data_IF_026839402757
#
_entry.id   IF_026839402757
#
_cell.length_a   1.000
_cell.length_b   1.000
_cell.length_c   1.000
_cell.angle_alpha   90.00
_cell.angle_beta   90.00
_cell.angle_gamma   90.00
#
_symmetry.space_group_name_H-M   'P 1'
#
loop_
_entity.id
_entity.type
_entity.pdbx_description
1 polymer ?
#
# COMPACT_ATOMS: atom_id res chain seq x y z
N UNK A 1 17.44 -8.60 29.01
CA UNK A 1 16.20 -8.90 28.08
C UNK A 1 16.01 -7.15 27.29
N UNK A 2 16.41 -6.85 26.39
CA UNK A 2 16.21 -5.75 25.54
C UNK A 2 14.68 -5.52 25.32
N UNK A 3 13.44 -4.85 25.71
CA UNK A 3 12.73 -4.56 24.99
C UNK A 3 12.74 -3.67 23.62
N UNK A 4 12.62 -4.39 22.79
CA UNK A 4 12.04 -3.96 21.50
C UNK A 4 11.35 -2.74 20.91
N UNK A 5 11.96 -1.60 21.40
CA UNK A 5 10.44 -0.63 20.98
C UNK A 5 9.90 -0.81 19.10
N UNK A 6 8.80 -1.64 19.09
CA UNK A 6 8.40 -1.56 17.86
C UNK A 6 7.75 -0.32 17.57
N UNK A 7 9.02 0.63 16.99
CA UNK A 7 8.71 1.96 16.32
C UNK A 7 7.59 1.69 15.22
N UNK A 8 6.50 1.99 14.90
CA UNK A 8 5.11 1.87 14.12
C UNK A 8 5.74 2.08 13.02
N UNK A 9 6.32 1.90 11.91
CA UNK A 9 6.40 2.31 10.41
C UNK A 9 6.11 3.40 10.07
N UNK A 10 5.91 4.63 9.78
CA UNK A 10 5.59 5.47 9.07
C UNK A 10 4.90 4.66 7.44
N UNK A 11 3.79 4.36 7.03
CA UNK A 11 3.16 4.24 5.75
C UNK A 11 3.09 5.19 4.81
N UNK A 12 3.24 5.78 3.90
CA UNK A 12 3.16 6.68 3.04
C UNK A 12 2.04 5.94 1.77
N UNK A 13 0.77 6.87 1.23
CA UNK A 13 -0.04 6.35 0.33
C UNK A 13 0.70 7.39 -1.14
N UNK A 14 1.02 6.57 -2.20
CA UNK A 14 2.00 7.21 -3.57
C UNK A 14 0.50 6.80 -4.33
N UNK A 15 0.02 7.60 -5.00
CA UNK A 15 -0.66 7.40 -6.08
C UNK A 15 -0.04 7.21 -7.15
N UNK A 16 0.16 6.58 -8.04
CA UNK A 16 0.94 5.49 -9.37
C UNK A 16 -0.46 5.85 -10.47
N UNK A 17 0.27 6.79 -11.43
CA UNK A 17 -0.94 6.68 -12.81
C UNK A 17 0.26 6.35 -13.97
N UNK A 18 -0.33 5.71 -14.26
CA UNK A 18 0.34 4.70 -15.93
C UNK A 18 -0.99 4.23 -16.99
N UNK A 19 -1.06 5.13 -18.63
CA UNK A 19 -1.47 4.71 -19.41
C UNK A 19 -2.97 4.67 -19.14
N UNK A 20 -3.07 5.87 -18.09
CA UNK A 20 -4.85 6.42 -18.25
C UNK A 20 -5.47 5.62 -17.20
N UNK A 21 -4.81 4.87 -16.22
CA UNK A 21 -4.95 3.85 -15.03
C UNK A 21 -4.41 4.45 -13.98
N UNK A 22 -5.13 4.71 -12.79
CA UNK A 22 -4.28 5.44 -11.55
C UNK A 22 -4.64 4.17 -10.37
N UNK A 23 -3.53 4.00 -9.46
CA UNK A 23 -4.29 3.15 -8.04
C UNK A 23 -3.19 3.68 -7.17
N UNK A 24 -3.46 3.36 -5.45
CA UNK A 24 -2.37 3.47 -4.89
C UNK A 24 -1.68 2.44 -4.31
N UNK A 25 -0.35 2.56 -4.01
CA UNK A 25 0.81 2.12 -3.41
C UNK A 25 1.02 2.06 -1.90
N UNK A 26 1.11 1.21 -1.33
CA UNK A 26 1.54 1.57 0.46
C UNK A 26 2.88 1.80 0.52
N UNK A 27 3.99 2.69 0.72
CA UNK A 27 5.32 2.21 0.60
C UNK A 27 5.52 3.12 1.84
N UNK A 28 6.52 2.03 2.77
CA UNK A 28 7.37 2.73 3.71
C UNK A 28 8.74 3.42 3.13
N UNK A 29 9.10 4.89 3.97
CA UNK A 29 10.58 5.50 3.94
C UNK A 29 11.53 4.81 3.57
N UNK A 30 11.96 3.36 3.92
CA UNK A 30 13.16 2.69 3.69
C UNK A 30 12.86 2.28 1.76
N UNK A 31 11.41 1.88 1.86
CA UNK A 31 10.80 1.53 0.33
C UNK A 31 11.01 2.63 -0.87
N UNK A 32 11.21 3.54 -0.30
CA UNK A 32 11.42 4.75 -1.13
C UNK A 32 13.01 4.88 -1.18
N UNK A 33 14.08 4.51 -0.53
CA UNK A 33 15.50 4.35 -0.26
C UNK A 33 15.56 3.54 -1.47
N UNK A 34 15.13 2.12 -1.44
CA UNK A 34 15.38 1.27 -2.16
C UNK A 34 14.58 1.40 -3.54
N UNK A 35 13.98 2.22 -3.96
CA UNK A 35 13.67 2.69 -5.32
C UNK A 35 14.92 3.87 -5.67
N UNK A 36 14.93 4.46 -5.03
CA UNK A 36 16.33 5.29 -5.55
C UNK A 36 17.67 5.09 -5.62
N UNK A 37 17.95 3.97 -5.18
CA UNK A 37 19.43 2.97 -5.57
C UNK A 37 18.89 2.33 -6.46
N UNK A 38 17.48 1.72 -6.87
CA UNK A 38 17.62 0.79 -7.87
C UNK A 38 16.99 2.19 -8.93
N UNK A 39 16.78 3.16 -8.94
CA UNK A 39 16.87 4.51 -10.32
C UNK A 39 18.09 4.62 -10.49
N UNK A 40 19.03 4.38 -9.77
CA UNK A 40 20.41 5.07 -9.77
C UNK A 40 21.26 4.23 -10.46
N UNK A 41 21.08 3.01 -9.74
CA UNK A 41 21.76 1.63 -10.59
C UNK A 41 21.70 1.22 -12.17
N UNK A 42 20.33 1.44 -12.27
CA UNK A 42 19.86 0.87 -13.90
C UNK A 42 19.20 1.48 -14.87
N UNK A 43 18.93 2.87 -14.21
CA UNK A 43 17.98 4.02 -14.93
C UNK A 43 18.45 4.95 -15.22
N UNK A 44 19.50 6.34 -14.29
CA UNK A 44 19.58 7.46 -14.20
C UNK A 44 20.69 7.74 -13.61
N UNK A 45 21.59 8.66 -14.52
CA UNK A 45 22.51 8.59 -13.72
C UNK A 45 22.40 9.64 -12.54
N UNK A 46 22.66 9.63 -11.10
CA UNK A 46 22.31 10.81 -10.43
C UNK A 46 22.51 12.26 -10.95
N UNK A 47 23.63 12.62 -11.61
CA UNK A 47 24.07 13.93 -12.50
C UNK A 47 23.30 14.43 -12.88
N UNK A 48 22.36 13.81 -13.69
CA UNK A 48 21.47 13.94 -14.27
C UNK A 48 20.14 14.31 -14.29
N UNK A 49 20.19 13.27 -13.11
CA UNK A 49 18.06 12.58 -12.78
C UNK A 49 18.03 14.37 -11.99
N UNK A 50 18.80 14.65 -11.21
CA UNK A 50 18.50 15.53 -10.65
C UNK A 50 17.60 15.19 -9.21
N UNK A 51 17.57 14.03 -8.65
CA UNK A 51 16.88 13.47 -7.55
C UNK A 51 17.46 13.53 -6.49
N UNK A 52 16.65 14.08 -5.63
CA UNK A 52 17.26 14.10 -4.34
C UNK A 52 18.04 13.12 -3.69
N UNK A 53 19.08 12.91 -2.89
CA UNK A 53 19.34 11.86 -2.49
C UNK A 53 18.72 11.76 -0.75
N UNK A 54 18.03 10.43 -0.80
CA UNK A 54 16.99 10.01 0.83
C UNK A 54 18.03 9.64 1.80
N UNK A 55 18.23 10.60 2.83
CA UNK A 55 19.35 9.98 3.78
C UNK A 55 18.92 8.49 4.80
N UNK A 56 19.72 8.54 5.47
CA UNK A 56 19.29 7.64 6.64
C UNK A 56 17.81 7.95 7.27
N UNK A 57 17.44 6.84 7.84
CA UNK A 57 15.83 6.97 8.68
C UNK A 57 16.55 7.45 9.85
N UNK A 58 17.58 7.60 10.34
CA UNK A 58 17.89 7.32 11.56
C UNK A 58 18.11 9.32 12.50
N UNK A 59 18.33 9.91 10.71
CA UNK A 59 18.97 11.22 10.84
C UNK A 59 17.14 12.37 10.83
N UNK A 60 15.98 11.13 10.53
CA UNK A 60 14.84 11.87 10.30
C UNK A 60 13.53 11.36 11.32
N UNK A 61 14.02 10.81 12.31
CA UNK A 61 12.99 10.36 13.11
C UNK A 61 12.19 11.37 13.95
N UNK A 62 12.46 12.73 14.05
CA UNK A 62 12.36 13.77 14.63
C UNK A 62 11.39 15.04 14.01
N UNK A 63 11.22 14.51 12.72
CA UNK A 63 10.06 15.85 11.53
C UNK A 63 9.61 14.47 10.51
N UNK A 64 8.10 14.17 11.01
CA UNK A 64 7.63 13.41 9.95
C UNK A 64 7.43 14.11 8.68
N UNK A 65 6.67 15.48 8.97
CA UNK A 65 6.04 16.68 7.81
C UNK A 65 7.68 17.09 6.99
N UNK A 66 8.91 16.94 7.15
CA UNK A 66 9.87 17.51 6.35
C UNK A 66 9.65 16.44 5.78
N UNK A 67 9.70 14.68 6.11
CA UNK A 67 9.84 13.60 5.39
C UNK A 67 9.00 13.78 4.25
N UNK A 68 7.93 13.54 4.64
CA UNK A 68 6.59 14.01 3.30
C UNK A 68 6.59 15.13 2.55
N UNK A 69 7.32 16.38 2.96
CA UNK A 69 7.45 17.68 1.87
C UNK A 69 8.79 16.83 0.88
N UNK A 70 9.61 16.17 1.48
CA UNK A 70 10.91 16.16 1.22
C UNK A 70 10.12 14.50 0.04
N UNK A 71 9.32 13.91 0.30
CA UNK A 71 9.20 12.68 -0.75
C UNK A 71 8.22 13.13 -1.42
N UNK A 72 7.61 14.40 -1.46
CA UNK A 72 6.56 14.64 -2.41
C UNK A 72 7.83 15.40 -3.86
N UNK A 73 8.59 15.91 -3.52
CA UNK A 73 9.53 16.95 -3.68
C UNK A 73 10.17 15.67 -4.88
N UNK A 74 10.71 14.49 -4.25
CA UNK A 74 11.46 13.65 -4.95
C UNK A 74 10.19 12.95 -5.86
N UNK A 75 9.29 12.35 -5.48
CA UNK A 75 8.16 12.01 -6.59
C UNK A 75 7.72 12.75 -7.72
N UNK A 76 7.42 14.46 -7.75
CA UNK A 76 6.91 14.94 -7.91
C UNK A 76 8.59 15.25 -9.54
N UNK A 77 9.81 15.43 -9.05
CA UNK A 77 10.62 15.28 -9.69
C UNK A 77 10.64 13.84 -10.61
N UNK A 78 10.98 12.66 -9.76
CA UNK A 78 10.82 11.51 -10.61
C UNK A 78 9.45 11.40 -11.96
N UNK A 79 8.87 11.73 -11.61
CA UNK A 79 7.54 12.12 -12.32
C UNK A 79 7.84 13.22 -13.86
N UNK A 80 8.41 13.92 -13.44
CA UNK A 80 8.93 14.94 -14.91
C UNK A 80 10.19 14.47 -15.62
N UNK A 81 10.92 13.22 -15.16
CA UNK A 81 11.99 12.50 -15.80
C UNK A 81 11.26 11.18 -16.09
N UNK A 82 10.29 10.57 -15.63
CA UNK A 82 9.86 9.08 -16.01
C UNK A 82 8.81 9.59 -17.10
N UNK A 83 9.17 9.46 -18.29
CA UNK A 83 8.95 9.28 -19.80
C UNK A 83 9.30 7.45 -19.42
N UNK A 84 9.20 6.74 -20.65
CA UNK A 84 8.89 5.06 -20.80
C UNK A 84 10.48 4.86 -20.84
N UNK A 85 10.89 5.32 -20.07
CA UNK A 85 12.86 4.67 -19.53
C UNK A 85 12.58 4.28 -18.34
N UNK A 86 11.56 4.03 -17.57
CA UNK A 86 11.90 3.31 -16.55
C UNK A 86 11.38 1.79 -16.44
N UNK A 87 12.12 1.47 -17.03
CA UNK A 87 11.88 -0.63 -17.66
C UNK A 87 12.46 -1.65 -16.75
N UNK A 88 13.11 -1.40 -15.31
CA UNK A 88 14.05 -2.14 -14.19
C UNK A 88 13.28 -2.49 -13.50
N UNK A 89 13.34 -4.07 -13.19
CA UNK A 89 12.25 -5.29 -12.40
C UNK A 89 12.00 -4.69 -11.31
N UNK A 90 13.03 -3.95 -10.14
CA UNK A 90 12.90 -3.26 -8.95
C UNK A 90 12.08 -2.07 -8.82
N UNK A 91 12.28 -0.98 -9.60
CA UNK A 91 11.38 -0.14 -9.94
C UNK A 91 10.04 -0.52 -10.35
N UNK A 92 10.04 -1.09 -11.22
CA UNK A 92 8.51 -1.42 -11.81
C UNK A 92 7.63 -1.94 -10.77
N UNK A 93 8.07 -3.53 -9.76
CA UNK A 93 7.74 -3.59 -8.85
C UNK A 93 6.94 -2.85 -7.52
N UNK A 94 8.19 -1.88 -7.08
CA UNK A 94 7.88 -1.06 -6.59
C UNK A 94 6.50 0.15 -6.85
N UNK A 95 6.49 0.34 -7.94
CA UNK A 95 5.27 1.09 -8.64
C UNK A 95 4.00 -0.13 -8.86
N UNK A 96 3.84 -1.12 -8.45
CA UNK A 96 3.00 -2.39 -9.40
C UNK A 96 2.89 -2.13 -10.49
N UNK A 97 3.71 -2.63 -11.36
CA UNK A 97 3.32 -1.83 -12.68
C UNK A 97 4.46 -3.28 -13.45
N UNK A 98 3.94 -3.78 -14.24
CA UNK A 98 4.14 -5.16 -14.86
C UNK A 98 4.97 -4.77 -16.81
N UNK A 99 5.72 -5.15 -17.06
CA UNK A 99 6.34 -4.93 -17.99
C UNK A 99 5.48 -4.46 -19.42
N UNK A 100 4.41 -4.25 -19.52
CA UNK A 100 3.03 -3.70 -19.92
C UNK A 100 2.76 -2.21 -19.76
N UNK A 101 2.83 -1.94 -18.26
CA UNK A 101 2.49 -0.50 -17.75
C UNK A 101 0.83 -0.91 -17.30
N UNK A 102 0.32 -2.08 -16.75
CA UNK A 102 -0.17 -2.27 -16.05
C UNK A 102 0.09 -2.91 -14.57
N UNK A 103 -0.97 -2.02 -13.74
CA UNK A 103 -1.18 -2.62 -12.60
C UNK A 103 -0.80 -4.19 -12.39
N UNK A 104 0.36 -4.22 -11.77
CA UNK A 104 0.42 -5.94 -10.78
C UNK A 104 -0.42 -5.66 -9.41
N UNK A 105 -1.63 -6.62 -9.77
CA UNK A 105 -2.59 -6.90 -8.35
C UNK A 105 -1.93 -8.02 -7.78
N UNK A 106 -0.71 -6.73 -7.04
CA UNK A 106 -0.42 -7.73 -6.03
C UNK A 106 -1.37 -7.67 -5.60
N UNK A 107 -1.95 -9.37 -4.88
CA UNK A 107 -2.73 -9.79 -3.82
C UNK A 107 -2.35 -8.97 -2.75
N UNK A 108 -4.11 -8.09 -1.98
CA UNK A 108 -3.92 -7.58 -0.90
C UNK A 108 -4.03 -9.39 -0.58
N UNK A 109 -2.72 -9.18 0.32
CA UNK A 109 -2.42 -10.63 1.59
C UNK A 109 -4.29 -11.20 1.29
N UNK A 110 -4.12 -12.05 0.93
CA UNK A 110 -5.47 -12.91 0.29
C UNK A 110 -6.64 -12.67 1.97
N UNK A 111 -7.63 -12.22 2.48
CA UNK A 111 -8.02 -11.83 3.59
C UNK A 111 -8.41 -12.98 4.12
N UNK A 112 -7.94 -14.43 4.04
CA UNK A 112 -7.42 -15.50 4.27
C UNK A 112 -6.18 -14.89 5.90
N UNK A 113 -5.65 -14.21 5.53
CA UNK A 113 -4.25 -13.79 7.23
C UNK A 113 -4.44 -12.74 7.55
N UNK A 114 -5.80 -12.25 7.51
CA UNK A 114 -6.87 -11.32 8.33
C UNK A 114 -7.11 -11.91 9.65
N UNK A 115 -6.49 -11.70 10.92
CA UNK A 115 -6.99 -12.29 12.01
C UNK A 115 -8.84 -11.71 12.48
N UNK A 116 -9.85 -12.61 12.44
CA UNK A 116 -10.81 -12.28 12.91
C UNK A 116 -10.93 -11.43 14.35
N UNK A 117 -11.02 -10.47 14.51
CA UNK A 117 -11.17 -9.30 15.91
C UNK A 117 -12.69 -9.96 16.71
N UNK A 118 -13.76 -10.28 15.95
CA UNK A 118 -15.19 -11.04 16.37
C UNK A 118 -15.62 -12.21 15.68
N UNK A 119 -16.55 -12.71 16.42
CA UNK A 119 -17.53 -13.64 15.94
C UNK A 119 -18.82 -12.75 15.71
N UNK A 120 -19.76 -13.16 14.80
CA UNK A 120 -21.57 -12.39 14.48
C UNK A 120 -22.12 -13.58 14.10
N UNK A 121 -22.89 -13.89 14.88
CA UNK A 121 -24.13 -14.76 15.00
C UNK A 121 -25.27 -13.90 13.45
N UNK A 122 -25.54 -14.66 13.02
CA UNK A 122 -26.57 -14.16 11.45
C UNK A 122 -27.83 -14.65 12.18
N UNK A 123 -29.05 -13.59 12.95
CA UNK A 123 -30.21 -13.43 13.04
C UNK A 123 -30.89 -13.42 11.81
N UNK A 124 -30.39 -13.00 10.50
CA UNK A 124 -31.15 -12.81 9.70
C UNK A 124 -31.02 -13.71 8.08
N UNK A 125 -31.70 -14.09 7.44
CA UNK A 125 -30.47 -14.38 5.96
C UNK A 125 -30.64 -13.09 5.08
N UNK A 126 -29.11 -13.14 4.25
CA UNK A 126 -28.94 -12.13 3.54
C UNK A 126 -28.39 -12.96 2.16
N UNK A 127 -28.74 -12.23 1.25
CA UNK A 127 -27.72 -12.78 -0.47
C UNK A 127 -27.24 -11.88 -1.01
N UNK A 128 -26.15 -12.14 -1.10
CA UNK A 128 -25.27 -10.97 -1.94
C UNK A 128 -25.53 -10.51 -3.01
N UNK A 129 -25.83 -9.04 -2.99
CA UNK A 129 -26.39 -7.81 -4.09
C UNK A 129 -24.95 -7.64 -4.83
N UNK A 130 -23.87 -7.84 -4.10
CA UNK A 130 -22.48 -7.61 -5.34
C UNK A 130 -21.41 -8.29 -5.10
N UNK A 131 -20.39 -8.76 -6.11
CA UNK A 131 -19.48 -9.25 -5.69
C UNK A 131 -18.43 -9.23 -5.14
N UNK A 132 -18.37 -8.47 -3.98
CA UNK A 132 -17.83 -8.06 -2.77
C UNK A 132 -18.46 -8.55 -1.81
N UNK A 133 -20.00 -8.98 -1.74
CA UNK A 133 -21.19 -9.09 -0.16
C UNK A 133 -20.46 -10.64 -0.07
N UNK A 134 -21.16 -10.90 1.32
CA UNK A 134 -21.52 -12.24 1.53
C UNK A 134 -22.45 -12.26 1.62
N UNK A 135 -22.81 -13.58 1.25
CA UNK A 135 -24.20 -14.14 1.56
C UNK A 135 -24.27 -15.38 3.07
N UNK A 136 -25.16 -14.81 3.79
CA UNK A 136 -25.72 -15.82 4.88
C UNK A 136 -26.88 -16.52 5.28
N UNK A 137 -26.85 -17.82 5.92
CA UNK A 137 -28.14 -18.60 6.37
C UNK A 137 -28.44 -18.14 7.93
N UNK A 138 -29.89 -18.05 8.52
CA UNK A 138 -29.37 -17.78 9.63
C UNK A 138 -29.02 -19.06 10.58
N UNK A 139 -28.60 -18.55 11.49
CA UNK A 139 -27.48 -19.69 12.42
C UNK A 139 -25.84 -19.74 12.03
N UNK A 140 -25.54 -18.89 10.95
CA UNK A 140 -24.12 -18.64 10.28
C UNK A 140 -23.57 -18.06 11.49
N UNK A 141 -22.39 -18.21 11.69
CA UNK A 141 -20.86 -17.65 11.99
C UNK A 141 -20.45 -16.64 11.39
N UNK A 142 -20.05 -15.51 11.49
CA UNK A 142 -19.24 -15.07 10.40
C UNK A 142 -18.29 -14.56 11.16
N UNK A 143 -16.99 -14.86 10.81
CA UNK A 143 -15.65 -14.04 11.42
C UNK A 143 -15.19 -12.64 11.12
N UNK A 144 -15.52 -11.69 11.96
CA UNK A 144 -15.26 -10.47 11.57
C UNK A 144 -14.49 -10.06 11.55
N UNK A 145 -13.58 -9.16 10.04
CA UNK A 145 -12.16 -8.52 10.43
C UNK A 145 -11.90 -7.36 10.64
N UNK A 146 -13.49 -6.07 10.67
CA UNK A 146 -12.83 -4.84 10.36
C UNK A 146 -14.44 -4.18 10.77
N UNK A 147 -14.55 -4.20 11.79
CA UNK A 147 -15.81 -3.37 12.04
C UNK A 147 -15.60 -1.70 12.17
N UNK A 148 -15.99 -0.63 11.25
CA UNK A 148 -15.62 0.89 11.30
C UNK A 148 -16.96 1.23 12.61
N UNK A 149 -16.81 2.51 12.93
CA UNK A 149 -17.53 3.23 14.05
C UNK A 149 -19.08 3.49 12.61
N UNK A 150 -20.41 3.02 13.72
CA UNK A 150 -21.50 3.51 13.15
C UNK A 150 -22.18 4.69 12.36
N UNK A 151 -21.18 5.47 12.37
CA UNK A 151 -20.99 6.82 12.01
C UNK A 151 -20.47 7.13 10.81
N UNK A 152 -19.55 6.28 10.59
CA UNK A 152 -19.39 6.31 9.06
C UNK A 152 -19.86 5.13 8.06
N UNK A 153 -20.04 3.59 8.76
CA UNK A 153 -20.89 3.06 8.05
C UNK A 153 -21.86 1.79 8.46
N UNK A 154 -22.58 1.30 7.45
CA UNK A 154 -23.34 -0.16 8.52
C UNK A 154 -23.27 -1.29 7.88
N UNK A 155 -21.53 -0.76 7.07
CA UNK A 155 -21.34 -2.29 6.55
C UNK A 155 -20.09 -2.73 7.24
N UNK A 156 -19.98 -4.20 7.77
CA UNK A 156 -18.61 -4.92 8.65
C UNK A 156 -18.06 -5.58 7.10
N UNK A 157 -16.50 -5.68 7.45
CA UNK A 157 -16.03 -6.63 6.82
C UNK A 157 -16.16 -8.15 7.24
N UNK A 158 -16.12 -9.06 7.01
CA UNK A 158 -16.07 -10.47 7.91
C UNK A 158 -15.76 -11.52 6.20
N UNK A 159 -15.32 -12.98 7.00
CA UNK A 159 -15.36 -14.07 5.89
C UNK A 159 -16.13 -14.98 6.75
N UNK A 160 -16.34 -16.12 5.59
CA UNK A 160 -17.03 -17.47 6.35
C UNK A 160 -16.25 -18.32 7.17
N UNK A 161 -16.76 -18.29 8.65
CA UNK A 161 -16.15 -18.82 9.62
C UNK A 161 -15.59 -20.20 8.96
N UNK A 162 -14.58 -20.45 9.80
CA UNK A 162 -13.96 -21.87 9.30
C UNK A 162 -14.68 -23.44 9.08
#
# INVERSE_FOLDING_TARGET
STWGCESKELVYLVQISCQGKSWIVKRSYEDFRVLDKHLHLCIYDRRFSQLSELPRSDALKDNPELVTQMLMAYLSRLSAIAGNKINCGPALTWMEIDNKGNHLLVHEESSINVPAIAAAHVIKRYIAQAADELSFEVGDIVSVIDMPPKELTTWWRGKHGF
#
